data_IF_506526646394
#
_entry.id   IF_506526646394
#
_cell.length_a   1.000
_cell.length_b   1.000
_cell.length_c   1.000
_cell.angle_alpha   90.00
_cell.angle_beta   90.00
_cell.angle_gamma   90.00
#
_symmetry.space_group_name_H-M   'P 1'
#
loop_
_entity.id
_entity.type
_entity.pdbx_description
1 polymer ?
#
# COMPACT_ATOMS: atom_id res chain seq x y z
N UNK A 1 -18.75 18.61 22.10
CA UNK A 1 -18.33 17.67 20.51
C UNK A 1 -17.27 17.49 19.63
N UNK A 2 -16.67 17.53 19.57
CA UNK A 2 -15.23 17.53 18.41
C UNK A 2 -16.09 17.70 17.30
N UNK A 3 -15.57 18.89 16.31
CA UNK A 3 -16.33 18.97 15.23
C UNK A 3 -15.74 17.37 14.36
N UNK A 4 -16.51 16.85 13.89
CA UNK A 4 -16.35 15.86 12.67
C UNK A 4 -15.22 16.86 11.53
N UNK A 5 -14.80 15.96 10.73
CA UNK A 5 -13.61 17.23 10.15
C UNK A 5 -14.38 17.87 8.80
N UNK A 6 -13.99 19.03 8.67
CA UNK A 6 -15.07 19.89 7.97
C UNK A 6 -14.57 19.40 6.18
N UNK A 7 -15.40 19.67 6.14
CA UNK A 7 -15.44 19.47 3.82
C UNK A 7 -14.20 20.02 3.62
N UNK A 8 -13.47 21.17 4.14
CA UNK A 8 -12.03 21.40 3.68
C UNK A 8 -11.11 21.09 3.74
N UNK A 9 -10.83 19.49 3.79
CA UNK A 9 -9.13 19.01 4.16
C UNK A 9 -8.49 19.04 2.42
N UNK A 10 -9.49 19.72 1.41
CA UNK A 10 -8.63 19.78 0.15
C UNK A 10 -8.65 21.45 0.22
N UNK A 11 -8.53 21.67 1.33
CA UNK A 11 -8.54 23.43 1.06
C UNK A 11 -6.95 24.29 1.76
N UNK A 12 -6.42 22.84 1.80
CA UNK A 12 -4.86 23.55 2.13
C UNK A 12 -4.28 23.78 0.81
N UNK A 13 -3.61 24.67 0.65
CA UNK A 13 -3.15 24.56 -0.34
C UNK A 13 -1.84 24.20 -0.76
N UNK A 14 -1.02 23.92 0.49
CA UNK A 14 0.06 23.06 0.77
C UNK A 14 0.06 21.43 0.22
N UNK A 15 -1.17 21.28 0.96
CA UNK A 15 -1.74 19.60 0.55
C UNK A 15 -1.97 19.51 -0.42
N UNK A 16 -3.15 20.64 -1.07
CA UNK A 16 -3.43 20.24 -2.70
C UNK A 16 -2.03 20.39 -3.88
N UNK A 17 -0.94 20.78 -3.40
CA UNK A 17 0.10 21.15 -3.86
C UNK A 17 0.92 19.90 -4.34
N UNK A 18 1.34 19.42 -2.71
CA UNK A 18 1.86 18.23 -2.96
C UNK A 18 1.38 16.91 -3.55
N UNK A 19 0.34 16.92 -3.13
CA UNK A 19 -0.96 15.50 -3.62
C UNK A 19 -0.96 15.64 -5.32
N UNK A 20 -1.00 16.94 -5.66
CA UNK A 20 -1.11 17.15 -7.57
C UNK A 20 0.55 17.75 -8.15
N UNK A 21 1.28 17.80 -7.68
CA UNK A 21 2.28 17.77 -7.92
C UNK A 21 3.73 16.65 -8.04
N UNK A 22 3.53 16.24 -6.76
CA UNK A 22 4.79 15.16 -5.91
C UNK A 22 3.97 13.63 -6.45
N UNK A 23 3.04 13.61 -6.99
CA UNK A 23 2.65 11.98 -7.80
C UNK A 23 3.81 11.66 -9.05
N UNK A 24 4.65 10.38 -8.64
CA UNK A 24 5.38 9.75 -9.25
C UNK A 24 4.55 8.48 -10.28
N UNK A 25 4.32 8.75 -11.17
CA UNK A 25 3.99 8.41 -11.90
C UNK A 25 4.10 7.28 -12.97
N UNK A 26 5.47 7.38 -13.16
CA UNK A 26 6.61 7.05 -14.17
C UNK A 26 7.11 5.60 -13.62
N UNK A 27 6.64 4.15 -14.55
CA UNK A 27 7.25 3.70 -13.88
C UNK A 27 8.40 2.58 -14.27
N UNK A 28 9.26 3.54 -14.65
CA UNK A 28 10.50 2.91 -14.98
C UNK A 28 11.32 4.16 -13.96
N UNK A 29 11.42 5.00 -13.61
CA UNK A 29 11.50 5.84 -12.76
C UNK A 29 11.42 4.88 -11.70
N UNK A 30 10.57 4.32 -10.99
CA UNK A 30 9.93 3.80 -10.02
C UNK A 30 10.81 2.24 -9.71
N UNK A 31 11.30 1.33 -10.80
CA UNK A 31 11.95 0.44 -10.66
C UNK A 31 13.70 1.27 -9.80
N UNK A 32 13.75 2.13 -10.69
CA UNK A 32 15.16 2.50 -10.33
C UNK A 32 15.05 3.27 -8.87
N UNK A 33 13.85 4.13 -8.44
CA UNK A 33 13.89 4.43 -6.68
C UNK A 33 13.32 3.38 -6.23
N UNK A 34 12.90 2.24 -6.25
CA UNK A 34 13.37 1.42 -5.30
C UNK A 34 14.32 0.55 -4.60
N UNK A 35 15.38 0.50 -5.51
CA UNK A 35 17.09 0.76 -4.90
C UNK A 35 17.37 2.00 -4.37
N UNK A 36 16.81 3.48 -4.64
CA UNK A 36 17.59 4.38 -4.05
C UNK A 36 16.82 4.99 -2.80
N UNK A 37 15.58 4.55 -2.87
CA UNK A 37 14.60 4.89 -1.83
C UNK A 37 14.00 3.72 -0.88
N UNK A 38 13.46 4.43 0.44
CA UNK A 38 12.60 3.52 1.12
C UNK A 38 11.15 3.97 0.85
N UNK A 39 10.42 3.08 0.67
CA UNK A 39 8.98 2.88 0.46
C UNK A 39 7.99 3.02 1.92
N UNK A 40 7.36 4.00 1.93
CA UNK A 40 6.49 3.64 2.88
C UNK A 40 4.90 3.44 2.46
N UNK A 41 4.44 2.29 2.21
CA UNK A 41 3.11 1.78 2.47
C UNK A 41 2.07 2.72 3.41
N UNK A 42 1.34 2.97 2.89
CA UNK A 42 0.06 3.61 3.94
C UNK A 42 -1.53 3.40 3.42
N UNK A 43 -1.69 3.23 4.74
CA UNK A 43 -3.76 3.11 4.49
C UNK A 43 -4.28 3.61 5.68
N UNK A 44 -5.83 3.84 5.41
CA UNK A 44 -6.16 4.55 6.61
C UNK A 44 -7.74 3.77 6.55
N UNK A 45 -8.45 3.83 7.93
CA UNK A 45 -9.06 3.16 7.97
C UNK A 45 -9.83 3.93 9.06
N UNK A 46 -11.55 4.31 8.55
CA UNK A 46 -12.14 5.06 9.90
C UNK A 46 -13.84 4.77 10.38
N UNK A 47 -14.55 5.80 11.07
CA UNK A 47 -16.08 5.07 10.96
C UNK A 47 -16.68 5.27 9.80
N UNK A 48 -16.99 4.53 9.11
CA UNK A 48 -17.87 4.83 7.53
C UNK A 48 -17.01 5.22 6.73
N UNK A 49 -15.73 4.51 6.31
CA UNK A 49 -14.91 5.88 5.60
C UNK A 49 -13.93 6.56 6.78
N UNK A 50 -13.24 7.46 6.37
CA UNK A 50 -12.62 8.40 6.67
C UNK A 50 -13.15 10.01 7.33
N UNK A 51 -14.90 10.01 6.60
CA UNK A 51 -15.87 11.04 6.39
C UNK A 51 -15.80 11.57 8.44
N UNK A 52 -15.94 10.55 8.83
CA UNK A 52 -15.97 10.87 10.55
C UNK A 52 -14.93 10.75 11.37
N UNK A 53 -13.86 10.57 9.98
CA UNK A 53 -12.55 10.76 10.88
C UNK A 53 -11.92 9.27 11.00
N UNK A 54 -10.51 9.72 10.33
CA UNK A 54 -9.44 8.34 10.95
C UNK A 54 -9.41 7.45 12.15
N UNK A 55 -9.32 6.24 12.29
CA UNK A 55 -9.39 5.70 13.73
C UNK A 55 -8.03 4.83 13.62
N UNK A 56 -7.97 4.32 12.48
CA UNK A 56 -6.23 3.73 12.21
C UNK A 56 -5.98 4.17 11.13
N UNK A 57 -4.53 3.97 11.27
CA UNK A 57 -3.60 3.88 10.47
C UNK A 57 -2.33 2.77 9.54
N UNK A 58 -1.96 2.33 9.10
CA UNK A 58 -1.36 1.39 8.62
C UNK A 58 0.23 1.76 8.10
N UNK A 59 1.31 1.56 8.47
CA UNK A 59 2.62 2.11 7.98
C UNK A 59 3.25 0.67 7.49
N UNK A 60 3.59 0.59 6.37
CA UNK A 60 4.36 -0.48 5.99
C UNK A 60 5.52 -0.17 5.38
N UNK A 61 6.95 -0.37 5.71
CA UNK A 61 7.86 0.28 5.43
C UNK A 61 9.28 -1.20 4.79
N UNK A 62 9.25 -0.53 3.39
CA UNK A 62 10.38 -1.41 2.38
C UNK A 62 11.13 -1.12 2.40
N UNK A 63 12.41 -1.39 2.57
CA UNK A 63 13.87 -0.87 2.51
C UNK A 63 14.24 -0.51 0.97
N UNK A 64 15.10 0.16 0.96
CA UNK A 64 15.55 0.16 -0.55
C UNK A 64 15.95 -1.66 -0.96
N UNK A 65 15.71 -1.62 -2.18
CA UNK A 65 15.92 -2.92 -2.54
C UNK A 65 16.12 -3.04 -3.32
N UNK A 66 16.88 -4.14 -4.31
CA UNK A 66 17.12 -4.41 -5.79
C UNK A 66 16.04 -5.34 -5.72
N UNK A 67 14.85 -5.47 -6.62
CA UNK A 67 14.13 -6.19 -7.19
C UNK A 67 14.32 -7.28 -8.51
N UNK A 68 15.64 -7.85 -8.25
CA UNK A 68 15.91 -8.95 -9.14
C UNK A 68 14.45 -9.92 -9.74
N UNK A 69 14.17 -9.94 -10.89
CA UNK A 69 12.75 -10.71 -11.06
C UNK A 69 13.33 -11.52 -10.61
N UNK A 70 14.05 -12.78 -10.57
CA UNK A 70 14.53 -13.93 -10.45
C UNK A 70 14.08 -14.34 -8.79
N UNK A 71 14.11 -13.51 -7.78
CA UNK A 71 13.96 -13.53 -6.73
C UNK A 71 12.90 -13.30 -6.11
N UNK A 72 11.38 -12.81 -7.08
CA UNK A 72 10.24 -13.42 -6.25
C UNK A 72 9.68 -14.62 -5.30
N UNK A 73 9.10 -14.66 -4.22
CA UNK A 73 8.79 -16.68 -3.78
C UNK A 73 8.12 -16.91 -5.23
N UNK A 74 8.13 -17.99 -4.71
CA UNK A 74 7.41 -19.39 -5.43
C UNK A 74 5.84 -19.12 -5.88
N UNK A 75 5.27 -18.67 -6.36
CA UNK A 75 3.65 -19.45 -6.70
C UNK A 75 2.67 -20.32 -6.24
N UNK A 76 1.88 -19.86 -5.48
CA UNK A 76 1.39 -18.69 -5.16
C UNK A 76 1.75 -18.43 -3.86
N UNK A 77 1.87 -16.71 -3.69
CA UNK A 77 2.87 -15.94 -3.26
C UNK A 77 2.12 -15.68 -1.91
N UNK A 78 2.79 -15.86 -0.38
CA UNK A 78 1.86 -15.99 0.91
C UNK A 78 2.98 -14.23 0.83
N UNK A 79 1.74 -13.42 1.43
CA UNK A 79 2.37 -12.13 2.36
C UNK A 79 3.70 -11.96 3.45
N UNK A 80 3.00 -12.69 4.17
CA UNK A 80 4.59 -12.95 5.21
C UNK A 80 5.94 -13.76 4.66
N UNK A 81 5.69 -14.48 3.33
CA UNK A 81 7.23 -14.68 3.08
C UNK A 81 7.98 -13.23 2.43
N UNK A 82 6.83 -12.54 1.33
CA UNK A 82 7.78 -11.40 1.04
C UNK A 82 7.94 -10.46 2.25
N UNK A 83 6.95 -10.00 3.28
CA UNK A 83 7.53 -9.53 4.53
C UNK A 83 8.78 -10.21 5.39
N UNK A 84 9.01 -11.26 5.05
CA UNK A 84 10.21 -11.84 5.46
C UNK A 84 11.42 -11.81 4.61
N UNK A 85 11.40 -12.21 3.51
CA UNK A 85 11.99 -11.89 2.78
C UNK A 85 12.98 -10.31 2.51
N UNK A 86 12.03 -9.00 2.64
CA UNK A 86 12.14 -8.21 1.78
C UNK A 86 12.71 -7.10 3.50
N UNK A 87 12.15 -7.73 4.56
CA UNK A 87 12.67 -7.46 6.00
C UNK A 87 11.64 -5.99 6.06
N UNK A 88 10.52 -6.29 5.59
CA UNK A 88 9.03 -5.02 5.98
C UNK A 88 8.97 -4.72 7.36
N UNK A 89 9.31 -3.82 7.76
CA UNK A 89 8.47 -3.44 9.37
C UNK A 89 7.42 -2.52 9.01
N UNK A 90 6.52 -3.33 9.82
CA UNK A 90 5.09 -2.77 9.69
C UNK A 90 4.16 -2.68 10.89
N UNK A 91 3.53 -1.02 10.67
CA UNK A 91 2.96 -0.88 12.14
C UNK A 91 1.42 -0.75 11.59
N UNK A 92 0.69 -0.68 12.81
CA UNK A 92 -1.17 -0.67 12.80
C UNK A 92 -1.27 0.49 13.79
N UNK A 93 -1.54 1.62 13.50
CA UNK A 93 -1.39 2.53 14.80
C UNK A 93 -3.66 2.66 14.85
N UNK A 94 -3.77 2.46 16.06
CA UNK A 94 -5.29 2.67 16.59
C UNK A 94 -5.46 3.81 17.38
N UNK A 95 -5.87 5.56 16.69
CA UNK A 95 -6.30 6.24 17.71
C UNK A 95 -7.08 6.27 19.08
N UNK A 96 -6.30 6.86 20.00
CA UNK A 96 -7.14 6.44 21.49
C UNK A 96 -8.14 7.79 21.44
N UNK A 97 -9.16 7.22 21.78
CA UNK A 97 -10.51 8.14 22.20
C UNK A 97 -11.34 7.82 20.90
N UNK A 98 -10.86 7.52 19.54
CA UNK A 98 -11.43 7.04 18.62
C UNK A 98 -12.30 5.64 18.36
N UNK A 99 -13.69 5.55 18.29
CA UNK A 99 -13.98 4.09 18.21
C UNK A 99 -14.73 3.58 16.84
N UNK A 100 -14.38 2.84 16.38
CA UNK A 100 -14.80 2.01 15.20
C UNK A 100 -15.94 1.08 15.51
N UNK A 101 -17.24 1.00 14.77
CA UNK A 101 -18.50 0.01 15.13
C UNK A 101 -18.45 -1.01 15.17
N UNK A 102 -17.14 -1.76 14.60
CA UNK A 102 -16.89 -2.98 15.06
C UNK A 102 -15.40 -3.15 15.34
N UNK A 103 -15.36 -4.10 15.61
CA UNK A 103 -13.90 -4.70 16.70
C UNK A 103 -12.54 -4.76 15.81
N UNK A 104 -11.19 -3.68 15.90
CA UNK A 104 -10.15 -4.11 15.38
C UNK A 104 -9.79 -5.40 14.90
N UNK A 105 -9.44 -5.66 13.34
CA UNK A 105 -9.32 -6.73 13.21
C UNK A 105 -7.84 -7.09 13.49
N UNK A 106 -7.76 -8.62 13.74
CA UNK A 106 -6.30 -8.87 13.77
C UNK A 106 -5.00 -8.61 12.30
N UNK A 107 -3.98 -7.87 13.19
CA UNK A 107 -2.99 -7.51 12.51
C UNK A 107 -1.39 -8.40 12.60
N UNK A 108 -1.24 -9.31 11.52
CA UNK A 108 -0.66 -10.78 11.87
C UNK A 108 1.28 -10.06 11.45
N UNK A 109 1.04 -9.26 10.42
CA UNK A 109 2.55 -9.27 10.11
C UNK A 109 3.69 -7.89 11.08
N UNK A 110 3.09 -7.57 11.81
CA UNK A 110 3.87 -6.35 12.27
C UNK A 110 3.19 -5.70 14.04
N UNK A 111 3.53 -4.85 14.29
CA UNK A 111 2.96 -4.25 15.81
C UNK A 111 1.63 -3.33 15.61
N UNK A 112 1.40 -4.13 16.61
CA UNK A 112 0.20 -2.80 16.83
C UNK A 112 0.35 -1.89 18.09
N UNK A 113 -0.05 -0.62 18.15
CA UNK A 113 0.29 0.64 18.41
C UNK A 113 -1.47 1.57 18.95
N UNK A 114 -1.67 1.89 20.16
CA UNK A 114 -2.70 2.54 20.75
C UNK A 114 -1.80 4.04 21.22
N UNK A 115 -2.46 4.60 20.44
CA UNK A 115 -1.37 6.02 20.18
C UNK A 115 -2.41 7.58 20.93
N UNK A 116 -2.49 8.20 21.63
CA UNK A 116 -3.24 9.31 21.49
C UNK A 116 -2.79 10.44 20.20
N UNK A 117 -1.43 10.41 20.31
CA UNK A 117 -0.79 11.37 19.19
C UNK A 117 -0.02 11.08 18.89
N UNK A 118 -0.57 10.47 16.98
CA UNK A 118 -0.28 9.73 16.12
C UNK A 118 1.13 10.51 15.52
N UNK A 119 0.88 12.12 15.21
CA UNK A 119 2.08 12.71 14.89
C UNK A 119 3.25 12.64 14.96
N UNK A 120 3.52 12.45 16.55
CA UNK A 120 4.64 12.10 17.88
C UNK A 120 5.05 10.69 17.45
N UNK A 121 4.57 10.02 17.37
CA UNK A 121 5.08 8.59 16.76
C UNK A 121 5.13 7.76 15.51
N UNK A 122 4.29 8.88 14.30
CA UNK A 122 4.66 8.73 12.95
C UNK A 122 6.25 8.93 12.91
N UNK A 123 6.36 10.52 13.26
CA UNK A 123 7.62 11.14 13.44
C UNK A 123 9.02 10.47 13.89
N UNK A 124 8.21 9.45 15.26
CA UNK A 124 9.43 9.24 15.54
C UNK A 124 10.13 7.13 14.39
N UNK A 125 9.23 6.88 14.16
CA UNK A 125 8.81 6.25 13.25
C UNK A 125 10.14 6.88 12.33
N UNK A 126 9.88 7.58 11.28
CA UNK A 126 10.59 8.55 10.01
C UNK A 126 11.83 9.05 10.30
N UNK A 127 12.26 9.05 11.64
CA UNK A 127 13.17 10.28 12.34
C UNK A 127 14.48 8.00 12.15
N UNK A 128 13.85 7.49 12.79
CA UNK A 128 14.27 6.42 12.44
C UNK A 128 14.76 5.86 11.35
N UNK A 129 13.81 6.13 10.31
CA UNK A 129 14.05 5.18 9.39
C UNK A 129 15.20 6.20 8.43
N UNK A 130 15.50 7.37 8.38
CA UNK A 130 15.79 8.31 8.08
C UNK A 130 17.70 8.09 9.11
N UNK A 131 17.17 7.80 10.25
CA UNK A 131 18.83 7.58 11.00
C UNK A 131 19.35 6.59 9.67
N UNK A 132 18.35 5.11 9.72
CA UNK A 132 18.88 3.97 9.59
C UNK A 132 19.29 3.86 8.34
N UNK A 133 18.56 4.46 7.07
CA UNK A 133 18.88 4.75 6.17
C UNK A 133 19.23 5.79 5.15
N UNK A 134 20.54 6.75 6.24
CA UNK A 134 20.90 7.85 5.84
C UNK A 134 21.41 7.95 4.19
N UNK A 135 20.49 9.33 3.86
CA UNK A 135 20.88 9.75 2.48
C UNK A 135 19.83 8.96 1.52
N UNK A 136 18.71 8.30 1.81
CA UNK A 136 17.91 8.08 1.16
C UNK A 136 16.46 8.61 1.07
N UNK A 137 15.98 8.48 -0.16
CA UNK A 137 14.79 9.32 -0.14
C UNK A 137 13.40 8.21 0.74
N UNK A 138 12.56 8.91 0.77
CA UNK A 138 11.32 8.44 1.19
C UNK A 138 10.26 8.46 0.77
N UNK A 139 9.50 7.70 -0.16
CA UNK A 139 8.57 7.87 -1.34
C UNK A 139 7.17 7.06 -0.26
N UNK A 140 6.24 8.20 -0.40
CA UNK A 140 4.77 7.95 0.51
C UNK A 140 4.22 5.99 -0.96
N UNK A 141 3.27 5.28 -0.71
CA UNK A 141 3.37 4.69 -1.42
C UNK A 141 1.30 4.31 -1.05
N UNK A 142 0.44 4.22 -1.91
CA UNK A 142 -0.59 3.87 -1.10
C UNK A 142 -1.71 3.41 -2.32
N UNK A 143 -2.77 2.95 -2.06
CA UNK A 143 -3.61 2.08 -3.03
C UNK A 143 -4.94 3.29 -3.04
N UNK A 144 -5.10 3.64 -4.04
CA UNK A 144 -5.84 4.88 -4.54
C UNK A 144 -5.85 6.09 -3.65
N UNK A 145 -4.99 6.45 -3.09
CA UNK A 145 -4.91 7.14 -1.77
C UNK A 145 -5.63 8.95 -1.57
N UNK A 146 -5.69 9.11 -3.05
CA UNK A 146 -6.49 10.37 -3.83
C UNK A 146 -7.42 10.52 -4.62
N UNK A 147 -8.58 10.99 -3.99
CA UNK A 147 -8.53 12.59 -3.36
C UNK A 147 -8.81 12.45 -2.04
N UNK A 148 -8.94 11.12 -1.52
CA UNK A 148 -9.53 11.72 0.30
C UNK A 148 -8.69 10.90 1.66
N UNK A 149 -7.86 10.24 1.37
CA UNK A 149 -7.12 9.74 2.31
C UNK A 149 -6.05 10.89 2.41
N UNK A 150 -5.22 11.06 1.43
CA UNK A 150 -4.14 11.55 1.24
C UNK A 150 -4.12 12.89 1.92
N UNK A 151 -5.08 13.72 1.72
CA UNK A 151 -5.21 15.11 2.21
C UNK A 151 -5.63 14.72 3.55
N UNK A 152 -6.67 14.09 3.97
CA UNK A 152 -6.96 13.13 5.64
C UNK A 152 -5.78 12.73 6.36
N UNK A 153 -4.67 12.21 5.58
CA UNK A 153 -3.19 11.97 6.28
C UNK A 153 -2.63 13.35 6.75
N UNK A 154 -2.42 13.53 5.53
CA UNK A 154 -1.39 15.44 5.84
C UNK A 154 -2.13 15.89 6.79
N UNK A 155 -3.91 16.53 7.11
CA UNK A 155 -3.91 17.07 8.37
C UNK A 155 -3.80 16.76 9.29
N UNK A 156 -3.50 15.42 9.56
CA UNK A 156 -3.45 14.28 10.66
C UNK A 156 -1.66 14.68 11.20
N UNK A 157 -0.93 14.49 10.09
CA UNK A 157 0.10 14.36 9.79
C UNK A 157 1.36 14.81 9.30
N UNK A 158 1.17 16.01 9.49
CA UNK A 158 1.65 17.00 8.70
C UNK A 158 3.40 17.22 8.20
N UNK A 159 3.73 16.82 9.47
CA UNK A 159 5.31 16.72 9.40
C UNK A 159 6.08 15.16 8.30
N UNK A 160 4.86 14.33 8.39
CA UNK A 160 5.55 13.00 7.58
C UNK A 160 5.36 13.29 5.65
N UNK A 161 4.71 14.46 5.40
CA UNK A 161 4.93 15.52 3.96
C UNK A 161 5.97 16.45 4.05
N UNK A 162 6.89 16.44 5.08
CA UNK A 162 7.91 17.55 5.02
C UNK A 162 9.00 16.34 4.93
N UNK A 163 8.89 15.01 4.71
CA UNK A 163 10.00 13.93 5.00
C UNK A 163 9.89 13.29 3.52
N UNK A 164 8.91 13.31 2.98
CA UNK A 164 8.76 12.32 1.72
C UNK A 164 9.14 13.15 0.71
N UNK A 165 9.62 12.78 -0.49
CA UNK A 165 9.69 13.43 -1.61
C UNK A 165 8.70 12.93 -2.81
N UNK A 166 8.10 12.04 -2.52
CA UNK A 166 6.69 12.58 -3.45
C UNK A 166 6.11 10.91 -2.96
N UNK A 167 4.93 10.41 -3.98
CA UNK A 167 4.11 9.43 -3.40
C UNK A 167 3.43 8.86 -4.87
N UNK A 168 3.43 7.60 -4.43
CA UNK A 168 2.57 6.80 -5.54
C UNK A 168 1.16 5.97 -5.51
N UNK A 169 0.49 6.56 -6.61
CA UNK A 169 -0.70 5.22 -6.61
C UNK A 169 -0.51 3.85 -7.07
N UNK A 170 -0.77 2.96 -6.39
CA UNK A 170 -0.39 1.32 -6.68
C UNK A 170 -1.65 1.30 -7.97
N UNK A 171 -2.84 1.81 -7.99
CA UNK A 171 -3.83 1.63 -8.95
C UNK A 171 -3.21 1.93 -9.98
N UNK A 172 -2.60 3.11 -10.25
CA UNK A 172 -2.00 3.68 -11.49
C UNK A 172 -0.73 2.96 -12.34
N UNK A 173 0.19 2.42 -11.56
CA UNK A 173 0.77 1.54 -11.82
C UNK A 173 0.46 0.14 -12.10
N UNK A 174 -0.65 -0.44 -11.10
CA UNK A 174 -1.49 -1.76 -11.63
C UNK A 174 -2.03 -1.36 -13.35
N UNK A 175 -2.90 -0.09 -13.51
CA UNK A 175 -3.41 0.15 -14.74
C UNK A 175 -2.04 0.54 -15.99
N UNK A 176 -0.81 0.73 -15.86
CA UNK A 176 0.42 0.16 -17.00
C UNK A 176 0.93 -1.22 -16.79
N UNK A 177 0.77 -1.86 -16.02
CA UNK A 177 1.83 -3.17 -15.89
C UNK A 177 0.98 -4.36 -16.45
N UNK A 178 -0.94 -3.84 -15.79
CA UNK A 178 -1.91 -5.10 -16.06
C UNK A 178 -2.99 -5.01 -17.09
N UNK A 179 -3.37 -5.62 -18.36
CA UNK A 179 -4.53 -5.41 -18.92
C UNK A 179 -6.03 -6.41 -18.39
N UNK A 180 -6.83 -5.33 -18.67
CA UNK A 180 -8.56 -5.61 -18.49
C UNK A 180 -8.69 -6.09 -19.46
N UNK A 181 -9.51 -7.41 -19.91
CA UNK A 181 -10.21 -7.92 -20.46
C UNK A 181 -12.11 -7.58 -20.31
N UNK A 182 -12.42 -6.82 -19.52
CA UNK A 182 -14.24 -6.74 -18.50
C UNK A 182 -14.10 -5.20 -19.58
N UNK A 183 -15.07 -5.02 -19.67
CA UNK A 183 -15.65 -3.84 -20.62
C UNK A 183 -15.78 -3.00 -19.27
N UNK A 184 -16.69 -3.69 -18.00
CA UNK A 184 -17.02 -2.71 -16.73
C UNK A 184 -15.44 -2.06 -15.83
N UNK A 185 -14.65 -2.82 -16.28
CA UNK A 185 -13.62 -2.03 -15.50
C UNK A 185 -13.16 -0.82 -15.93
N UNK A 186 -13.45 -0.32 -17.24
CA UNK A 186 -13.10 1.13 -17.36
C UNK A 186 -14.22 2.10 -16.71
N UNK A 187 -15.24 1.40 -15.71
CA UNK A 187 -15.74 2.35 -14.57
C UNK A 187 -15.19 2.37 -13.43
N UNK A 188 -14.57 1.31 -13.22
CA UNK A 188 -14.36 1.32 -11.71
C UNK A 188 -13.62 0.10 -11.46
N UNK A 189 -12.10 0.18 -10.98
CA UNK A 189 -10.77 -0.29 -10.97
C UNK A 189 -11.31 -1.61 -9.56
N UNK A 190 -10.59 -2.67 -9.87
CA UNK A 190 -10.82 -3.68 -9.38
C UNK A 190 -10.67 -3.31 -7.78
N UNK A 191 -11.00 -4.30 -6.98
CA UNK A 191 -10.57 -4.35 -5.60
C UNK A 191 -8.92 -4.72 -4.96
N UNK A 192 -8.35 -4.17 -4.42
CA UNK A 192 -7.16 -4.59 -3.69
C UNK A 192 -7.15 -6.12 -3.70
N UNK A 193 -7.70 -7.18 -2.78
CA UNK A 193 -8.45 -8.31 -3.34
C UNK A 193 -8.04 -8.95 -4.78
N UNK A 194 -8.89 -8.44 -5.27
CA UNK A 194 -8.68 -9.32 -6.82
C UNK A 194 -7.64 -9.01 -7.72
N UNK A 195 -6.56 -7.40 -7.33
CA UNK A 195 -5.32 -7.63 -8.07
C UNK A 195 -4.73 -8.57 -7.29
N UNK A 196 -4.28 -8.39 -6.04
CA UNK A 196 -4.25 -9.53 -5.02
C UNK A 196 -4.21 -11.15 -5.54
N UNK A 197 -4.75 -11.41 -6.04
CA UNK A 197 -5.20 -12.63 -6.90
C UNK A 197 -4.80 -12.81 -8.26
N UNK A 198 -4.67 -11.30 -8.84
CA UNK A 198 -4.69 -11.56 -10.47
C UNK A 198 -3.19 -11.74 -10.89
N UNK A 199 -2.51 -11.12 -9.75
CA UNK A 199 -0.70 -10.85 -9.66
C UNK A 199 -0.03 -12.08 -8.86
N UNK A 200 -0.89 -13.14 -8.04
CA UNK A 200 -0.05 -14.19 -8.02
C UNK A 200 -0.73 -14.89 -6.13
N UNK A 201 -1.10 -14.02 -5.38
CA UNK A 201 -1.33 -14.08 -4.23
C UNK A 201 -2.06 -15.35 -4.05
N UNK A 202 -2.09 -15.69 -2.34
CA UNK A 202 -2.68 -16.53 -2.23
C UNK A 202 -3.97 -16.13 -1.99
N UNK A 203 -4.74 -17.58 -1.64
CA UNK A 203 -6.64 -16.76 -1.22
C UNK A 203 -6.35 -16.11 0.23
N UNK A 204 -5.47 -17.16 0.87
CA UNK A 204 -5.68 -17.13 1.83
C UNK A 204 -5.01 -16.20 2.97
N UNK A 205 -4.34 -14.55 2.12
CA UNK A 205 -3.88 -13.64 1.87
C UNK A 205 -4.57 -12.25 1.76
N UNK A 206 -5.93 -12.72 1.43
CA UNK A 206 -6.93 -11.81 1.16
C UNK A 206 -7.05 -10.83 2.14
N UNK A 207 -7.42 -9.68 2.00
CA UNK A 207 -8.60 -8.66 3.52
C UNK A 207 -9.75 -9.72 3.07
N UNK A 208 -10.17 -9.45 4.42
CA UNK A 208 -11.41 -9.82 4.99
C UNK A 208 -12.17 -9.24 4.66
N UNK A 209 -13.57 -9.38 3.50
CA UNK A 209 -14.64 -7.99 2.95
C UNK A 209 -14.89 -7.07 3.77
N UNK A 210 -15.24 -7.15 5.16
CA UNK A 210 -15.94 -6.50 5.75
C UNK A 210 -14.75 -6.04 7.16
N UNK A 211 -14.25 -5.85 7.47
CA UNK A 211 -13.11 -5.76 8.32
C UNK A 211 -11.84 -5.72 8.16
N UNK A 212 -11.35 -4.85 7.85
CA UNK A 212 -9.56 -4.12 7.23
C UNK A 212 -9.14 -3.62 8.35
N UNK A 213 -7.48 -3.97 8.65
CA UNK A 213 -6.61 -3.68 9.59
C UNK A 213 -5.55 -2.81 8.18
N UNK A 214 -5.88 -1.18 8.69
CA UNK A 214 -4.87 -0.45 7.83
C UNK A 214 -3.53 -0.74 8.10
N UNK A 215 -2.73 -1.53 8.89
CA UNK A 215 -1.64 -2.02 8.79
C UNK A 215 -1.75 -3.17 7.72
N UNK A 216 -2.65 -4.22 8.04
CA UNK A 216 -2.66 -5.29 6.38
C UNK A 216 -2.41 -4.69 4.93
N UNK A 217 -3.52 -3.87 5.05
CA UNK A 217 -3.75 -3.48 3.09
C UNK A 217 -2.90 -2.34 3.14
N UNK A 218 -1.76 -2.11 4.11
CA UNK A 218 -0.37 -0.94 3.85
C UNK A 218 0.45 -1.88 3.11
N UNK A 219 0.40 -3.37 3.89
CA UNK A 219 1.76 -4.38 3.36
C UNK A 219 0.98 -4.83 2.31
N UNK A 220 0.07 -4.78 1.86
CA UNK A 220 -0.76 -5.59 0.55
C UNK A 220 -0.44 -4.80 -0.28
N UNK A 221 -0.72 -3.44 -0.04
CA UNK A 221 -0.33 -2.27 -1.18
C UNK A 221 1.20 -2.58 -1.69
N UNK A 222 2.02 -2.27 -0.92
CA UNK A 222 3.80 -2.37 -0.58
C UNK A 222 4.19 -3.36 -1.22
N UNK A 223 3.23 -4.82 -1.18
CA UNK A 223 4.30 -5.74 -1.69
C UNK A 223 3.37 -6.24 -2.64
N UNK A 224 2.23 -5.99 -3.33
CA UNK A 224 1.37 -5.99 -4.68
C UNK A 224 2.28 -4.40 -5.67
N UNK A 225 2.94 -3.61 -5.00
CA UNK A 225 3.64 -2.70 -5.51
C UNK A 225 4.72 -3.32 -6.00
N UNK A 226 5.73 -4.10 -4.94
CA UNK A 226 6.79 -4.89 -5.25
C UNK A 226 6.65 -6.25 -6.60
N UNK A 227 5.26 -6.59 -6.16
CA UNK A 227 5.09 -7.75 -7.38
C UNK A 227 5.20 -6.79 -8.96
N UNK A 228 4.00 -6.07 -8.91
CA UNK A 228 4.25 -5.39 -10.27
C UNK A 228 5.41 -4.85 -10.66
N UNK A 229 6.19 -4.14 -9.99
CA UNK A 229 7.72 -3.38 -10.50
C UNK A 229 8.57 -4.89 -10.95
N UNK A 230 8.51 -5.53 -10.19
CA UNK A 230 9.40 -7.22 -10.90
C UNK A 230 8.81 -7.65 -11.67
N UNK A 231 7.91 -7.48 -12.83
CA UNK A 231 6.86 -8.27 -13.70
C UNK A 231 7.88 -7.59 -14.99
N UNK A 232 8.38 -8.52 -15.76
CA UNK A 232 9.36 -8.76 -17.43
C UNK A 232 7.99 -7.94 -17.97
N UNK A 233 8.68 -6.81 -18.75
CA UNK A 233 7.95 -5.92 -19.59
C UNK A 233 7.93 -6.57 -20.98
N UNK A 234 9.14 -7.41 -21.21
CA UNK A 234 8.42 -8.42 -22.26
C UNK A 234 7.63 -9.72 -22.52
N UNK A 235 7.04 -9.98 -21.23
CA UNK A 235 6.30 -11.08 -20.78
C UNK A 235 4.75 -10.72 -21.16
N UNK A 236 4.04 -11.17 -21.83
CA UNK A 236 2.26 -10.92 -21.97
C UNK A 236 2.29 -10.30 -20.73
N UNK A 237 0.86 -9.19 -20.33
CA UNK A 237 0.41 -8.09 -19.51
C UNK A 237 0.01 -8.86 -18.38
N UNK A 238 0.06 -8.83 -17.10
CA UNK A 238 -0.99 -9.49 -16.09
C UNK A 238 -2.95 -9.23 -17.06
N UNK A 239 -3.47 -10.37 -16.53
CA UNK A 239 -4.52 -10.64 -17.14
C UNK A 239 -5.55 -9.69 -16.16
N UNK A 240 -5.64 -8.81 -15.36
CA UNK A 240 -6.87 -8.80 -13.91
C UNK A 240 -8.15 -9.27 -14.40
N UNK A 241 -8.93 -10.28 -13.33
CA UNK A 241 -10.08 -10.48 -13.37
C UNK A 241 -10.65 -10.39 -11.90
N UNK A 242 -11.86 -9.76 -11.94
CA UNK A 242 -12.76 -9.86 -10.54
C UNK A 242 -13.06 -11.49 -10.23
N UNK A 243 -12.88 -11.50 -8.94
CA UNK A 243 -13.32 -12.87 -8.24
C UNK A 243 -12.90 -14.02 -8.87
N UNK A 244 -11.42 -13.96 -9.21
CA UNK A 244 -11.02 -15.43 -9.95
C UNK A 244 -9.42 -15.48 -10.00
N UNK A 245 -8.87 -16.34 -8.94
CA UNK A 245 -7.07 -16.62 -9.81
C UNK A 245 -7.41 -17.05 -11.09
N UNK A 246 -5.60 -16.12 -11.89
CA UNK A 246 -5.53 -16.86 -13.18
C UNK A 246 -5.10 -18.20 -13.47
N UNK A 247 -6.06 -18.67 -14.30
CA UNK A 247 -5.90 -20.12 -14.41
C UNK A 247 -4.34 -20.39 -14.63
N UNK A 248 -3.98 -19.35 -15.74
CA UNK A 248 -2.41 -18.97 -16.59
C UNK A 248 -1.45 -19.42 -15.31
N UNK A 249 -1.28 -19.60 -14.02
CA UNK A 249 -0.28 -19.39 -12.75
C UNK A 249 -0.70 -21.06 -12.10
N UNK A 250 -1.97 -21.47 -12.61
CA UNK A 250 -2.21 -23.33 -12.37
C UNK A 250 -1.52 -24.01 -13.35
N UNK A 251 -1.64 -23.32 -14.69
CA UNK A 251 -0.75 -24.12 -15.80
C UNK A 251 0.51 -24.09 -15.61
N UNK A 252 1.12 -23.60 -15.00
CA UNK A 252 2.76 -23.44 -14.47
C UNK A 252 2.94 -24.11 -13.93
N UNK A 253 2.42 -24.67 -12.55
CA UNK A 253 2.41 -25.74 -11.76
C UNK A 253 2.95 -26.86 -12.22
N UNK A 254 1.73 -27.12 -13.23
CA UNK A 254 1.72 -28.09 -14.10
C UNK A 254 2.72 -28.81 -15.31
N UNK A 255 3.78 -27.87 -15.43
CA UNK A 255 4.70 -27.34 -16.18
C UNK A 255 6.72 -27.72 -15.58
N UNK A 256 6.28 -27.44 -14.27
CA UNK A 256 7.84 -27.73 -13.46
C UNK A 256 8.58 -28.84 -13.63
N UNK A 257 9.02 -29.73 -13.87
CA UNK A 257 9.17 -30.95 -13.89
C UNK A 257 9.46 -31.27 -12.32
N UNK A 258 9.31 -32.45 -11.32
CA UNK A 258 10.02 -32.56 -10.14
C UNK A 258 10.52 -33.72 -10.31
N UNK A 259 12.03 -32.61 -10.03
CA UNK A 259 13.35 -32.46 -8.73
C UNK A 259 13.11 -34.16 -8.25
#
# INVERSE_FOLDING_TARGET
MPKLFPPSLLENPEARTFCLQKQITDTDSLRCHLRESVCLGIDVEGCEGIGEGITSIGFAILPPTDFLSKAFPSLPFETQEIVEKYQIESYCFYMDGRRRRKPHPAFPYGSTVKTADLERETKAIVDGVKQRYAGKAVILIGWHPHPRELPAIQALIPSLFQEVVGWVDVVDVTRRVCVSKQEDLAKSWPPLSDVMLSVGFSEICLPPRFCHSAGSDAIHTITILARLLTCDPDRPPIELRRRRPLKQWQQQQQQQPKE
#
